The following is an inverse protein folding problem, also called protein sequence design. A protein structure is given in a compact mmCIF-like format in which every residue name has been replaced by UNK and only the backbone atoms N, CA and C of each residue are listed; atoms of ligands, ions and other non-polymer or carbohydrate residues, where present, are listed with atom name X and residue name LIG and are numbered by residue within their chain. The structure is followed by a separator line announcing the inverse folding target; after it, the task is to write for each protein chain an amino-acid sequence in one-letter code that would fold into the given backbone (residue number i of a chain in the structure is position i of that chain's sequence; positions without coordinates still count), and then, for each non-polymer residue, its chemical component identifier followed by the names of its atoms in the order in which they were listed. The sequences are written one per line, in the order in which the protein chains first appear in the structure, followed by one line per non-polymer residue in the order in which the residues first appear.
data_IF_807449112219
#
_entry.id   IF_807449112219
#
_cell.length_a   1.000
_cell.length_b   1.000
_cell.length_c   1.000
_cell.angle_alpha   90.00
_cell.angle_beta   90.00
_cell.angle_gamma   90.00
#
_symmetry.space_group_name_H-M   'P 1'
#
loop_
_entity.id
_entity.type
_entity.pdbx_description
1 polymer ?
#
# COMPACT_ATOMS: atom_id res chain seq x y z
N UNK A 1 -23.13 -1.90 4.04
CA UNK A 1 -22.06 -0.88 4.68
C UNK A 1 -22.06 0.08 3.43
N UNK A 2 -21.81 1.48 4.47
CA UNK A 2 -21.85 2.23 3.26
C UNK A 2 -19.83 2.80 2.53
N UNK A 3 -19.61 3.02 1.19
CA UNK A 3 -18.36 3.27 0.99
C UNK A 3 -17.81 4.37 1.28
N UNK A 4 -16.66 4.74 2.27
CA UNK A 4 -16.02 5.54 2.49
C UNK A 4 -15.18 5.78 2.35
N UNK A 5 -14.51 7.11 1.69
CA UNK A 5 -13.51 7.75 0.56
C UNK A 5 -12.14 7.62 1.36
N UNK A 6 -11.40 7.39 1.38
CA UNK A 6 -9.96 6.71 2.27
C UNK A 6 -8.62 7.29 2.53
N UNK A 7 -8.57 9.04 2.38
CA UNK A 7 -7.78 10.11 2.14
C UNK A 7 -7.81 10.11 3.59
N UNK A 8 -9.11 10.94 4.31
CA UNK A 8 -9.11 11.05 6.08
C UNK A 8 -8.74 9.98 6.77
N UNK A 9 -8.86 9.14 6.38
CA UNK A 9 -8.32 7.36 7.11
C UNK A 9 -6.99 7.94 6.84
N UNK A 10 -5.92 7.45 6.01
CA UNK A 10 -4.76 7.65 5.39
C UNK A 10 -3.87 8.82 6.28
N UNK A 11 -4.46 9.89 6.05
CA UNK A 11 -4.33 11.32 7.06
C UNK A 11 -4.08 11.11 8.04
N UNK A 12 -4.95 10.40 9.04
CA UNK A 12 -5.54 10.24 10.65
C UNK A 12 -4.24 9.47 10.83
N UNK A 13 -3.79 8.11 9.61
CA UNK A 13 -2.78 7.31 10.53
C UNK A 13 -1.42 7.83 10.40
N UNK A 14 -1.34 8.95 9.34
CA UNK A 14 -0.06 9.82 9.17
C UNK A 14 0.28 9.27 7.95
N UNK A 15 0.31 8.58 7.10
CA UNK A 15 0.43 8.02 6.01
C UNK A 15 0.53 9.17 4.93
N UNK A 16 1.85 9.15 4.23
CA UNK A 16 2.57 10.11 3.06
C UNK A 16 2.97 9.06 2.38
N UNK A 17 3.06 9.91 0.86
CA UNK A 17 3.88 8.69 0.00
C UNK A 17 4.92 10.13 -0.43
N UNK A 18 6.57 10.00 -1.02
CA UNK A 18 7.38 10.19 -1.41
C UNK A 18 6.77 10.52 -2.95
N UNK A 19 6.76 11.47 -3.54
CA UNK A 19 6.29 11.92 -5.24
C UNK A 19 7.41 13.28 -5.58
N UNK A 20 7.99 12.88 -6.67
CA UNK A 20 8.48 13.91 -6.93
C UNK A 20 7.48 14.90 -7.62
N UNK A 21 7.56 16.13 -8.42
CA UNK A 21 6.95 17.31 -8.98
C UNK A 21 6.38 16.54 -9.90
N UNK A 22 6.82 16.01 -10.83
CA UNK A 22 6.12 15.50 -12.19
C UNK A 22 5.57 14.42 -12.01
N UNK A 23 5.50 13.65 -10.67
CA UNK A 23 4.66 12.60 -11.38
C UNK A 23 3.37 12.76 -10.60
N UNK A 24 2.40 12.01 -11.83
CA UNK A 24 1.16 11.27 -11.73
C UNK A 24 0.62 10.53 -10.89
N UNK A 25 -0.07 10.13 -9.86
CA UNK A 25 -0.54 9.26 -9.83
C UNK A 25 -2.35 8.74 -10.35
N UNK A 26 -1.93 7.25 -11.27
CA UNK A 26 -2.83 7.32 -11.91
C UNK A 26 -4.12 6.20 -11.56
N UNK A 27 -4.00 5.59 -10.22
CA UNK A 27 -4.57 4.46 -9.54
C UNK A 27 -3.63 4.21 -8.05
N UNK A 28 -4.54 3.67 -7.05
CA UNK A 28 -3.86 3.60 -5.62
C UNK A 28 -4.72 1.98 -5.46
N UNK A 29 -3.39 1.55 -4.75
CA UNK A 29 -3.99 0.34 -4.54
C UNK A 29 -3.71 0.14 -2.55
N UNK A 30 -4.61 0.03 -2.15
CA UNK A 30 -4.04 0.15 -0.44
C UNK A 30 -4.26 -0.76 0.93
N UNK A 31 -3.65 -1.29 1.12
CA UNK A 31 -3.68 -2.47 2.08
C UNK A 31 -4.11 -1.33 3.70
N UNK A 32 -4.79 -2.29 4.44
CA UNK A 32 -5.27 -1.28 5.81
C UNK A 32 -5.28 -2.86 6.67
N UNK A 33 -4.80 -2.43 8.06
CA UNK A 33 -4.70 -3.70 8.71
C UNK A 33 -5.72 -2.57 9.87
N UNK A 34 -7.10 -3.54 10.07
CA UNK A 34 -8.03 -3.25 10.95
C UNK A 34 -7.86 -4.05 12.05
N UNK A 35 -8.05 -3.40 13.25
CA UNK A 35 -8.35 -4.25 14.70
C UNK A 35 -10.17 -3.90 14.71
N UNK A 36 -10.70 -5.18 14.75
CA UNK A 36 -12.19 -5.72 14.85
C UNK A 36 -12.65 -5.53 16.46
N UNK A 37 -14.28 -4.80 16.63
CA UNK A 37 -14.39 -4.67 17.74
C UNK A 37 -13.82 -6.14 19.00
N UNK A 38 -13.85 -7.32 18.61
CA UNK A 38 -13.83 -8.51 19.36
C UNK A 38 -12.32 -8.90 19.45
N UNK A 39 -11.21 -7.53 19.16
CA UNK A 39 -9.90 -7.40 19.22
C UNK A 39 -8.95 -8.21 17.92
N UNK A 40 -9.85 -9.26 17.05
CA UNK A 40 -9.37 -9.62 15.79
C UNK A 40 -8.68 -9.00 15.03
N UNK A 41 -7.53 -9.38 14.21
CA UNK A 41 -6.83 -8.83 13.51
C UNK A 41 -7.40 -8.58 11.97
N UNK A 42 -7.79 -7.87 10.83
CA UNK A 42 -7.91 -8.00 9.33
C UNK A 42 -6.89 -7.46 8.47
N UNK A 43 -7.24 -7.63 7.53
CA UNK A 43 -6.91 -6.52 6.54
C UNK A 43 -7.97 -6.72 5.53
N UNK A 44 -7.94 -5.13 4.91
CA UNK A 44 -8.85 -4.62 3.76
C UNK A 44 -8.05 -4.15 2.71
N UNK A 45 -8.30 -4.48 1.42
CA UNK A 45 -7.60 -3.78 0.50
C UNK A 45 -9.02 -2.88 -0.31
N UNK A 46 -8.20 -1.91 -1.07
CA UNK A 46 -9.14 -0.73 -1.04
C UNK A 46 -8.38 -0.79 -2.55
N UNK A 47 -9.37 -0.16 -3.84
CA UNK A 47 -8.34 0.14 -5.04
C UNK A 47 -9.20 1.77 -5.57
N UNK A 48 -8.75 2.16 -6.16
CA UNK A 48 -9.01 3.24 -7.06
C UNK A 48 -10.68 2.55 -8.12
N UNK A 49 -11.28 3.30 -8.68
CA UNK A 49 -12.65 2.60 -9.34
C UNK A 49 -12.21 1.77 -10.89
N UNK A 50 -10.84 2.76 -11.67
CA UNK A 50 -10.19 2.71 -12.37
C UNK A 50 -9.60 1.27 -12.34
N UNK A 51 -8.94 0.74 -11.22
CA UNK A 51 -7.66 0.05 -11.18
C UNK A 51 -8.37 -1.29 -11.44
N UNK A 52 -7.64 -2.34 -12.99
CA UNK A 52 -8.28 -3.22 -13.18
C UNK A 52 -7.73 -4.55 -12.21
N UNK A 53 -8.08 -5.63 -11.96
CA UNK A 53 -7.76 -6.80 -11.41
C UNK A 53 -6.07 -6.75 -11.64
N UNK A 54 -5.72 -7.30 -13.25
CA UNK A 54 -4.23 -7.56 -13.42
C UNK A 54 -3.48 -6.75 -12.66
N UNK A 55 -3.60 -5.58 -13.46
CA UNK A 55 -3.14 -3.98 -12.94
C UNK A 55 -3.02 -4.53 -10.84
N UNK A 56 -3.86 -4.42 -10.74
CA UNK A 56 -4.22 -4.54 -9.31
C UNK A 56 -2.91 -6.10 -8.77
N UNK A 57 -2.99 -7.27 -9.01
CA UNK A 57 -2.03 -8.18 -8.98
C UNK A 57 -0.60 -7.73 -9.38
N UNK A 58 -0.67 -7.11 -10.63
CA UNK A 58 0.78 -6.54 -10.34
C UNK A 58 1.23 -5.51 -9.54
N UNK A 59 0.86 -4.74 -9.41
CA UNK A 59 1.17 -4.09 -8.13
C UNK A 59 1.16 -4.73 -6.72
N UNK A 60 0.58 -5.47 -6.68
CA UNK A 60 1.03 -6.15 -5.24
C UNK A 60 2.53 -7.01 -5.45
N UNK A 61 2.31 -7.71 -6.50
CA UNK A 61 3.58 -8.23 -6.67
C UNK A 61 4.70 -7.68 -6.56
N UNK A 62 4.68 -6.67 -7.28
CA UNK A 62 5.59 -5.43 -7.21
C UNK A 62 5.97 -4.99 -5.78
N UNK A 63 4.93 -4.50 -5.20
CA UNK A 63 5.06 -3.71 -4.09
C UNK A 63 5.81 -5.18 -2.89
N UNK A 64 5.27 -6.59 -2.91
CA UNK A 64 6.19 -7.22 -2.23
C UNK A 64 7.71 -7.70 -2.19
N UNK A 65 7.68 -7.53 -3.66
CA UNK A 65 9.29 -7.61 -4.10
C UNK A 65 10.09 -6.03 -3.38
N UNK A 66 9.66 -4.93 -3.37
CA UNK A 66 10.23 -4.07 -2.34
C UNK A 66 9.96 -4.14 -1.48
N UNK A 67 9.35 -4.78 -0.82
CA UNK A 67 9.21 -5.13 0.74
C UNK A 67 10.75 -6.19 1.23
N UNK A 68 10.67 -6.91 0.08
CA UNK A 68 11.30 -8.44 0.33
C UNK A 68 12.89 -7.95 0.14
N UNK A 69 13.56 -7.18 -0.80
CA UNK A 69 14.56 -6.56 -1.53
C UNK A 69 15.15 -5.84 -0.54
N UNK A 70 14.28 -4.61 0.39
CA UNK A 70 14.28 -3.62 1.22
C UNK A 70 15.28 -4.10 2.44
N UNK A 71 15.42 -5.66 2.65
CA UNK A 71 16.62 -6.73 3.61
C UNK A 71 17.65 -6.96 2.86
N UNK A 72 18.16 -5.78 1.89
CA UNK A 72 19.22 -6.58 1.56
C UNK A 72 20.62 -5.92 2.58
N UNK A 73 21.31 -6.69 3.57
CA UNK A 73 22.20 -6.03 4.46
C UNK A 73 23.22 -5.80 3.19
N UNK A 74 23.62 -4.57 3.42
CA UNK A 74 24.89 -4.04 2.30
C UNK A 74 25.94 -4.20 3.22
N UNK A 75 26.19 -5.06 4.21
CA UNK A 75 27.36 -5.85 4.89
C UNK A 75 28.56 -6.38 4.15
N UNK A 76 28.53 -7.20 3.25
CA UNK A 76 29.05 -8.05 2.74
C UNK A 76 29.09 -7.55 1.29
N UNK A 77 29.75 -6.32 0.54
CA UNK A 77 30.23 -6.42 -0.26
C UNK A 77 31.73 -5.49 -0.24
N UNK A 78 32.46 -5.62 0.84
CA UNK A 78 33.83 -5.61 0.99
C UNK A 78 34.91 -7.07 0.75
N UNK A 79 34.87 -6.90 -0.38
CA UNK A 79 35.80 -8.29 -0.73
C UNK A 79 36.55 -7.94 -2.07
#
# INVERSE_FOLDING_TARGET
MADQQIGQLLDTLGVTADLDDEDLPVDALVLIKIVKPDGAISFIKATSESLDWITSLGMLTAALHIENNGYVNVADEDD
#
